data_IF_710909377371
#
_entry.id   IF_710909377371
#
_cell.length_a   1.000
_cell.length_b   1.000
_cell.length_c   1.000
_cell.angle_alpha   90.00
_cell.angle_beta   90.00
_cell.angle_gamma   90.00
#
_symmetry.space_group_name_H-M   'P 1'
#
loop_
_entity.id
_entity.type
_entity.pdbx_description
1 polymer ?
#
# COMPACT_ATOMS: atom_id res chain seq x y z
N UNK A 1 19.31 -2.46 -51.21
CA UNK A 1 19.72 -3.77 -51.53
C UNK A 1 20.04 -4.28 -50.34
N UNK A 2 20.17 -5.76 -50.78
CA UNK A 2 20.48 -7.13 -50.11
C UNK A 2 19.81 -6.82 -48.59
N UNK A 3 18.62 -7.84 -48.27
CA UNK A 3 18.57 -8.27 -47.29
C UNK A 3 19.67 -9.57 -47.00
N UNK A 4 20.03 -9.82 -45.82
CA UNK A 4 20.60 -11.68 -45.55
C UNK A 4 19.16 -11.80 -44.41
N UNK A 5 18.75 -13.22 -44.50
CA UNK A 5 17.95 -14.06 -43.79
C UNK A 5 19.36 -14.86 -43.29
N UNK A 6 18.89 -15.57 -41.74
CA UNK A 6 19.73 -16.86 -41.37
C UNK A 6 19.11 -17.15 -39.69
N UNK A 7 17.67 -17.67 -39.93
CA UNK A 7 17.88 -19.43 -39.71
C UNK A 7 17.65 -19.72 -38.55
N UNK A 8 17.24 -20.53 -38.06
CA UNK A 8 16.15 -21.11 -36.92
C UNK A 8 17.48 -22.63 -36.18
N UNK A 9 17.54 -22.64 -35.43
CA UNK A 9 18.16 -24.24 -34.99
C UNK A 9 17.01 -24.48 -33.70
N UNK A 10 16.19 -25.43 -34.04
CA UNK A 10 15.60 -26.60 -32.79
C UNK A 10 16.80 -27.31 -32.69
N UNK A 11 17.03 -27.54 -30.98
CA UNK A 11 17.42 -28.54 -30.41
C UNK A 11 16.52 -29.44 -29.69
N UNK A 12 16.31 -30.23 -30.04
CA UNK A 12 15.49 -31.77 -29.19
C UNK A 12 16.50 -32.81 -28.62
N UNK A 13 16.27 -32.68 -27.61
CA UNK A 13 16.73 -33.45 -26.68
C UNK A 13 15.81 -34.50 -25.98
N UNK A 14 15.38 -35.53 -26.19
CA UNK A 14 14.41 -36.45 -25.63
C UNK A 14 16.06 -37.45 -25.09
N UNK A 15 15.98 -37.73 -23.14
CA UNK A 15 16.67 -38.98 -23.00
C UNK A 15 15.50 -39.79 -21.84
N UNK A 16 15.46 -41.21 -22.53
CA UNK A 16 14.81 -42.71 -22.41
C UNK A 16 15.26 -42.59 -20.88
N UNK A 17 14.60 -43.45 -19.79
CA UNK A 17 14.34 -44.11 -19.05
C UNK A 17 15.46 -45.10 -18.42
N UNK A 18 15.68 -45.37 -17.12
CA UNK A 18 16.29 -46.66 -16.93
C UNK A 18 15.60 -46.77 -15.61
N UNK A 19 14.71 -47.92 -15.63
CA UNK A 19 13.86 -48.69 -14.44
C UNK A 19 14.73 -49.57 -13.97
N UNK A 20 15.29 -49.61 -12.64
CA UNK A 20 15.97 -50.60 -12.00
C UNK A 20 14.79 -51.35 -10.50
N UNK A 21 14.75 -52.26 -10.54
CA UNK A 21 13.87 -53.24 -9.61
C UNK A 21 14.85 -53.53 -8.95
N UNK A 22 14.82 -53.85 -7.38
CA UNK A 22 15.31 -54.64 -6.46
C UNK A 22 14.49 -54.73 -5.38
N UNK A 23 14.48 -55.82 -5.23
CA UNK A 23 13.63 -56.17 -3.83
C UNK A 23 14.21 -56.47 -2.60
N UNK A 24 14.36 -56.62 -1.80
CA UNK A 24 15.27 -56.98 -0.54
C UNK A 24 14.57 -56.97 0.95
N UNK A 25 13.73 -57.18 1.98
CA UNK A 25 13.14 -56.81 2.95
C UNK A 25 14.34 -56.80 4.26
N UNK A 26 13.71 -56.32 5.20
CA UNK A 26 14.37 -56.04 6.42
C UNK A 26 13.81 -54.93 7.52
N UNK A 27 13.18 -55.56 8.66
CA UNK A 27 11.93 -55.24 9.61
C UNK A 27 13.02 -53.42 10.37
N UNK A 28 11.34 -52.94 10.36
CA UNK A 28 11.05 -51.40 11.12
C UNK A 28 11.38 -51.25 12.14
N UNK A 29 11.83 -50.15 12.41
CA UNK A 29 11.32 -49.35 13.44
C UNK A 29 10.75 -48.21 12.68
N UNK A 30 9.50 -47.46 13.09
CA UNK A 30 8.38 -46.77 12.92
C UNK A 30 9.07 -45.16 13.43
N UNK A 31 9.04 -44.90 12.20
CA UNK A 31 9.82 -43.20 12.11
C UNK A 31 8.37 -42.50 11.98
N UNK A 32 7.93 -41.67 13.44
CA UNK A 32 7.21 -40.59 12.98
C UNK A 32 7.38 -39.60 12.02
N UNK A 33 6.10 -39.05 11.16
CA UNK A 33 6.66 -38.55 9.83
C UNK A 33 6.98 -37.06 10.77
N UNK A 34 8.77 -36.75 10.22
CA UNK A 34 8.39 -35.44 10.58
C UNK A 34 7.79 -34.83 9.94
N UNK A 35 7.29 -33.32 10.23
CA UNK A 35 6.72 -31.77 9.49
C UNK A 35 7.58 -31.86 9.05
N UNK A 36 6.98 -31.78 7.40
CA UNK A 36 7.41 -31.01 6.30
C UNK A 36 7.88 -29.71 7.13
N UNK A 37 8.43 -28.94 7.28
CA UNK A 37 8.74 -27.49 7.05
C UNK A 37 8.14 -26.85 5.49
N UNK A 38 6.86 -26.09 5.74
CA UNK A 38 6.57 -25.48 4.47
C UNK A 38 8.18 -25.38 3.88
N UNK A 39 7.97 -25.38 2.50
CA UNK A 39 8.90 -24.93 1.06
C UNK A 39 8.27 -23.14 1.27
N UNK A 40 9.47 -22.67 1.75
CA UNK A 40 9.52 -21.04 1.58
C UNK A 40 9.53 -20.86 0.45
N UNK A 41 8.25 -21.10 -0.98
CA UNK A 41 8.92 -20.35 -2.20
C UNK A 41 8.71 -18.96 -1.70
N UNK A 42 9.49 -18.14 -2.78
CA UNK A 42 9.27 -16.81 -3.10
C UNK A 42 7.60 -16.48 -3.20
N UNK A 43 7.22 -15.33 -2.57
CA UNK A 43 5.82 -14.62 -2.67
C UNK A 43 5.73 -13.61 -4.15
N UNK A 44 5.42 -13.61 -5.25
CA UNK A 44 5.66 -12.16 -5.57
C UNK A 44 4.43 -10.89 -5.29
N UNK A 45 4.55 -9.98 -4.67
CA UNK A 45 4.19 -8.80 -3.74
C UNK A 45 3.74 -7.60 -4.90
N UNK A 46 2.15 -7.49 -4.83
CA UNK A 46 2.19 -6.43 -5.40
C UNK A 46 2.08 -5.34 -4.36
N UNK A 47 2.56 -4.36 -4.44
CA UNK A 47 2.44 -3.07 -3.98
C UNK A 47 1.74 -1.54 -4.72
N UNK A 48 1.64 -1.12 -3.80
CA UNK A 48 1.24 0.92 -4.10
C UNK A 48 2.70 1.50 -4.52
N UNK A 49 2.94 1.93 -5.41
CA UNK A 49 4.14 2.60 -4.99
C UNK A 49 4.04 3.33 -4.18
N UNK A 50 5.40 3.22 -3.35
CA UNK A 50 5.50 4.45 -2.23
C UNK A 50 6.65 5.50 -2.54
N UNK A 51 7.06 6.50 -1.48
CA UNK A 51 7.59 7.52 -2.27
C UNK A 51 9.19 7.24 -2.19
N UNK A 52 9.26 6.59 -1.67
CA UNK A 52 11.05 6.42 -1.66
C UNK A 52 11.64 4.97 -1.34
N UNK A 53 10.29 3.72 -1.09
CA UNK A 53 10.58 2.05 -0.85
C UNK A 53 11.04 1.35 -2.10
N UNK A 54 11.82 1.44 -2.19
CA UNK A 54 12.92 0.11 -3.26
C UNK A 54 12.64 -1.33 -3.13
N UNK A 55 12.74 -2.19 -4.43
CA UNK A 55 12.96 -3.51 -3.90
C UNK A 55 13.96 -3.82 -2.79
N UNK A 56 15.01 -2.70 -2.67
CA UNK A 56 15.97 -3.52 -2.26
C UNK A 56 16.14 -3.00 -0.72
N UNK A 57 15.06 -1.76 -0.10
CA UNK A 57 14.92 -1.46 0.94
C UNK A 57 13.68 -1.91 1.27
N UNK A 58 12.73 -2.54 1.20
CA UNK A 58 12.03 -3.76 1.13
C UNK A 58 12.66 -4.83 1.52
N UNK A 59 13.86 -5.67 1.50
CA UNK A 59 14.48 -6.45 1.46
C UNK A 59 15.16 -6.13 2.76
N UNK A 60 15.60 -4.40 2.99
CA UNK A 60 16.02 -4.58 4.43
C UNK A 60 15.51 -4.63 5.12
N UNK A 61 13.71 -3.51 5.56
CA UNK A 61 12.99 -4.34 6.15
C UNK A 61 12.20 -5.64 6.78
N UNK A 62 12.50 -6.65 5.55
CA UNK A 62 12.06 -7.81 5.76
C UNK A 62 13.34 -8.88 6.56
N UNK A 63 13.99 -8.32 6.57
CA UNK A 63 15.39 -8.42 7.51
C UNK A 63 15.14 -8.09 8.95
N UNK A 64 14.99 -6.94 9.04
CA UNK A 64 14.75 -6.23 10.43
C UNK A 64 13.48 -7.15 10.75
N UNK A 65 12.54 -7.02 10.26
CA UNK A 65 11.17 -8.07 11.25
C UNK A 65 11.51 -9.94 11.43
N UNK A 66 12.62 -10.30 10.54
CA UNK A 66 13.25 -11.47 10.51
C UNK A 66 13.80 -11.42 11.73
N UNK A 67 14.66 -10.41 11.81
CA UNK A 67 15.73 -10.05 13.11
C UNK A 67 15.32 -9.90 14.54
N UNK A 68 13.73 -9.24 14.59
CA UNK A 68 13.33 -9.22 15.52
C UNK A 68 12.14 -10.34 16.23
N UNK A 69 11.46 -10.78 14.83
CA UNK A 69 10.97 -11.84 15.58
C UNK A 69 11.25 -13.19 15.44
N UNK A 70 12.25 -13.31 15.32
CA UNK A 70 12.94 -14.56 15.24
C UNK A 70 12.26 -15.93 14.88
N UNK A 71 11.38 -15.61 13.58
CA UNK A 71 10.56 -16.15 12.68
C UNK A 71 11.51 -15.86 11.38
N UNK A 72 11.19 -17.23 10.58
CA UNK A 72 11.92 -17.05 9.43
C UNK A 72 10.71 -16.44 8.33
N UNK A 73 10.71 -15.43 7.77
CA UNK A 73 9.59 -14.64 6.90
C UNK A 73 9.94 -14.96 5.55
N UNK A 74 8.51 -15.25 5.30
CA UNK A 74 8.36 -15.14 3.61
C UNK A 74 8.93 -14.51 2.78
N UNK A 75 9.80 -14.63 1.62
CA UNK A 75 10.20 -13.77 1.29
C UNK A 75 9.56 -13.34 -0.26
N UNK A 76 9.36 -11.93 0.01
CA UNK A 76 8.38 -11.38 -0.74
C UNK A 76 9.51 -10.47 -1.98
N UNK A 77 8.76 -10.72 -3.36
CA UNK A 77 9.47 -10.01 -4.41
C UNK A 77 8.30 -9.31 -4.76
N UNK A 78 8.55 -7.69 -4.63
CA UNK A 78 7.67 -6.16 -4.59
C UNK A 78 7.80 -6.43 -6.27
N UNK A 79 6.31 -5.93 -6.92
CA UNK A 79 5.87 -5.14 -7.60
C UNK A 79 5.48 -4.22 -7.64
N UNK A 80 5.92 -2.97 -8.15
CA UNK A 80 5.08 -1.76 -7.55
C UNK A 80 4.39 -1.46 -8.67
N UNK A 81 2.88 -1.14 -8.30
CA UNK A 81 1.56 -0.19 -8.67
C UNK A 81 1.16 1.16 -8.96
N UNK A 82 1.04 1.84 -9.67
CA UNK A 82 0.63 3.48 -9.87
C UNK A 82 -0.43 2.99 -8.63
N UNK A 83 -2.00 1.95 -9.21
CA UNK A 83 -2.95 2.56 -9.01
C UNK A 83 -3.33 1.12 -8.39
N UNK A 84 -4.36 1.32 -7.22
CA UNK A 84 -5.05 -0.68 -6.92
C UNK A 84 -5.93 -0.83 -8.13
N UNK A 85 -5.95 -0.46 -8.92
CA UNK A 85 -6.54 -1.13 -10.06
C UNK A 85 -5.73 -1.90 -11.07
N UNK A 86 -4.70 -1.52 -11.19
CA UNK A 86 -3.67 -2.00 -11.76
C UNK A 86 -3.32 -3.10 -11.39
N UNK A 87 -2.63 -2.82 -9.92
CA UNK A 87 -2.56 -4.12 -8.78
C UNK A 87 -3.51 -5.23 -8.82
N UNK A 88 -4.55 -4.69 -8.54
CA UNK A 88 -5.99 -6.00 -9.18
C UNK A 88 -5.89 -6.88 -10.60
N UNK A 89 -5.63 -6.04 -11.55
CA UNK A 89 -5.16 -6.96 -13.30
C UNK A 89 -4.39 -7.74 -12.79
N UNK A 90 -2.50 -6.86 -11.59
CA UNK A 90 -1.19 -8.00 -11.85
C UNK A 90 -1.74 -9.07 -10.74
N UNK A 91 -2.77 -9.14 -9.94
CA UNK A 91 -2.86 -10.51 -9.03
C UNK A 91 -4.09 -11.61 -10.08
N UNK A 92 -5.03 -10.43 -10.99
CA UNK A 92 -6.12 -11.44 -11.87
C UNK A 92 -5.27 -12.34 -12.68
N UNK A 93 -4.47 -11.64 -13.40
CA UNK A 93 -3.37 -12.04 -14.52
C UNK A 93 -2.06 -13.18 -14.10
N UNK A 94 -2.18 -13.47 -12.61
CA UNK A 94 -1.40 -14.17 -12.07
C UNK A 94 0.14 -13.68 -11.71
N UNK A 95 0.54 -12.66 -12.50
CA UNK A 95 1.99 -11.96 -12.35
C UNK A 95 2.52 -11.53 -10.99
N UNK A 96 1.48 -11.45 -9.83
CA UNK A 96 1.66 -11.43 -8.78
C UNK A 96 0.68 -12.32 -7.65
N UNK A 97 1.11 -12.98 -6.58
CA UNK A 97 0.40 -14.04 -6.01
C UNK A 97 -0.22 -13.37 -4.85
N UNK A 98 0.24 -12.47 -4.64
CA UNK A 98 -0.54 -11.34 -3.04
C UNK A 98 -0.19 -10.44 -3.54
N UNK A 99 -1.42 -9.30 -2.88
CA UNK A 99 -1.42 -7.67 -3.07
C UNK A 99 -1.11 -7.36 -1.78
N UNK A 100 -0.19 -6.34 -1.45
CA UNK A 100 -0.10 -5.80 0.29
C UNK A 100 -1.02 -4.48 0.09
N UNK A 101 -1.88 -4.14 1.19
CA UNK A 101 -3.19 -3.03 0.96
C UNK A 101 -3.09 -2.67 2.88
N UNK A 102 -3.59 -1.81 2.89
CA UNK A 102 -4.03 -1.48 4.50
C UNK A 102 -5.41 -2.10 4.46
N UNK A 103 -5.43 -2.62 6.31
CA UNK A 103 -7.10 -3.30 6.33
C UNK A 103 -7.87 -2.70 6.09
N UNK A 104 -7.81 -1.03 6.27
CA UNK A 104 -9.03 -0.62 5.57
C UNK A 104 -9.83 -0.75 4.18
N UNK A 105 -8.42 -0.67 3.15
CA UNK A 105 -8.68 -0.81 2.22
C UNK A 105 -9.10 -2.62 1.66
N UNK A 106 -8.01 -3.53 2.47
CA UNK A 106 -8.48 -4.56 2.20
C UNK A 106 -9.45 -5.09 2.57
N UNK A 107 -10.56 -4.61 3.61
CA UNK A 107 -11.91 -4.98 3.87
C UNK A 107 -12.91 -4.98 3.07
N UNK A 108 -12.63 -3.60 2.03
CA UNK A 108 -13.32 -2.83 1.07
C UNK A 108 -13.24 -3.38 -0.27
N UNK A 109 -12.13 -4.13 -0.52
CA UNK A 109 -12.01 -4.89 -1.75
C UNK A 109 -12.37 -6.23 -1.27
N UNK A 110 -12.43 -6.99 -0.49
CA UNK A 110 -13.02 -8.52 -0.14
C UNK A 110 -14.45 -8.01 0.31
N UNK A 111 -15.25 -7.12 0.52
CA UNK A 111 -16.60 -6.55 0.87
C UNK A 111 -16.93 -6.20 -0.71
N UNK A 112 -16.75 -5.68 -1.87
CA UNK A 112 -17.21 -5.92 -2.78
C UNK A 112 -16.63 -6.41 -4.24
N UNK A 113 -16.02 -7.79 -3.56
CA UNK A 113 -15.66 -8.91 -4.68
C UNK A 113 -14.87 -10.00 -4.08
N UNK A 114 -16.06 -10.53 -4.54
CA UNK A 114 -15.81 -12.42 -3.43
C UNK A 114 -14.67 -13.07 -4.08
N UNK A 115 -14.26 -12.31 -5.40
CA UNK A 115 -13.21 -13.78 -5.49
C UNK A 115 -11.46 -13.29 -4.66
N UNK A 116 -11.24 -12.31 -4.30
CA UNK A 116 -10.74 -11.97 -3.00
C UNK A 116 -10.74 -12.39 -1.56
N UNK A 117 -9.68 -13.33 -0.72
CA UNK A 117 -9.44 -13.38 0.62
C UNK A 117 -8.68 -13.05 1.18
N UNK A 118 -8.62 -12.71 2.11
CA UNK A 118 -7.05 -12.42 3.34
C UNK A 118 -6.40 -13.34 2.74
N UNK A 119 -5.03 -13.31 2.44
CA UNK A 119 -3.69 -14.49 3.22
C UNK A 119 -3.35 -14.69 4.51
N UNK A 120 -3.69 -15.50 4.91
CA UNK A 120 -3.27 -16.08 6.76
C UNK A 120 -1.82 -16.29 6.63
N UNK A 121 -1.22 -16.48 5.45
CA UNK A 121 -0.06 -17.12 5.63
C UNK A 121 1.48 -15.42 5.68
N UNK A 122 0.68 -14.14 5.69
CA UNK A 122 1.61 -13.23 5.87
C UNK A 122 2.37 -12.67 6.79
N UNK A 123 3.32 -12.92 7.15
CA UNK A 123 4.20 -12.14 8.35
C UNK A 123 4.10 -10.43 8.41
N UNK A 124 4.29 -10.01 7.29
CA UNK A 124 3.86 -8.45 7.20
C UNK A 124 2.99 -8.03 7.93
N UNK A 125 1.48 -8.86 7.94
CA UNK A 125 0.24 -8.35 8.85
C UNK A 125 0.26 -8.03 10.02
N UNK A 126 1.74 -8.08 10.66
CA UNK A 126 1.97 -7.69 12.04
C UNK A 126 2.60 -6.31 12.07
N UNK A 127 2.88 -5.64 10.52
CA UNK A 127 3.29 -4.24 10.71
C UNK A 127 2.04 -3.35 10.85
N UNK A 128 1.97 -2.12 11.04
CA UNK A 128 0.98 -0.85 11.61
C UNK A 128 1.77 0.05 10.99
N UNK A 129 1.17 1.19 10.43
CA UNK A 129 2.09 2.71 9.65
C UNK A 129 1.04 3.33 10.34
N UNK A 130 1.48 4.86 10.80
CA UNK A 130 1.04 5.86 10.63
C UNK A 130 1.08 6.77 9.60
N UNK A 131 -0.06 7.54 9.48
CA UNK A 131 -0.60 8.07 8.02
C UNK A 131 -0.07 9.43 8.16
N UNK A 132 1.08 10.16 7.45
CA UNK A 132 1.05 11.89 7.90
C UNK A 132 1.07 12.65 6.49
N UNK A 133 0.76 13.96 6.39
CA UNK A 133 1.13 14.43 5.04
C UNK A 133 2.55 14.25 4.78
N UNK A 134 2.60 14.50 3.36
CA UNK A 134 4.46 15.01 3.33
C UNK A 134 4.20 16.30 2.50
N UNK A 135 5.21 17.24 2.56
CA UNK A 135 5.56 18.97 2.18
C UNK A 135 6.87 18.97 1.55
N UNK A 136 6.91 19.88 0.83
CA UNK A 136 8.21 20.45 0.95
C UNK A 136 9.23 21.14 2.35
N UNK A 137 10.13 20.87 2.43
CA UNK A 137 11.05 21.43 3.74
C UNK A 137 11.01 22.58 4.08
N UNK A 138 10.98 23.81 2.70
CA UNK A 138 10.66 25.01 2.65
C UNK A 138 9.11 25.59 3.29
N UNK A 139 8.35 24.64 3.30
CA UNK A 139 7.01 24.97 3.50
C UNK A 139 6.43 24.92 4.91
N UNK A 140 7.31 25.34 5.97
CA UNK A 140 7.47 24.83 7.20
C UNK A 140 6.18 25.44 7.81
N UNK A 141 5.50 26.81 7.48
CA UNK A 141 4.00 27.58 7.66
C UNK A 141 3.34 26.58 7.55
N UNK A 142 2.82 26.02 6.45
CA UNK A 142 2.11 25.28 5.78
C UNK A 142 1.84 23.79 6.96
N UNK A 143 2.95 23.13 6.81
CA UNK A 143 3.06 22.37 8.13
C UNK A 143 2.59 22.63 9.74
N UNK A 144 2.63 23.77 10.21
CA UNK A 144 2.34 24.37 11.42
C UNK A 144 0.76 23.94 10.87
N UNK A 145 0.18 24.43 10.06
CA UNK A 145 -1.06 24.61 10.14
C UNK A 145 -1.54 23.48 9.89
N UNK A 146 -1.23 22.46 9.19
CA UNK A 146 -1.92 20.98 8.94
C UNK A 146 -2.05 20.83 10.22
N UNK A 147 -0.80 20.40 11.18
CA UNK A 147 -0.33 20.06 12.45
C UNK A 147 -1.02 20.49 13.38
N UNK A 148 -1.54 21.77 13.39
CA UNK A 148 -2.39 22.13 14.41
C UNK A 148 -4.30 21.92 14.03
N UNK A 149 -4.78 21.89 13.29
CA UNK A 149 -5.74 21.32 12.66
C UNK A 149 -5.66 19.75 13.45
N UNK A 150 -4.86 19.23 12.88
CA UNK A 150 -5.00 17.30 13.79
C UNK A 150 -4.77 17.36 15.02
N UNK A 151 -3.94 18.74 15.63
CA UNK A 151 -4.28 18.35 17.44
C UNK A 151 -5.15 18.63 17.75
N UNK A 152 -6.16 20.00 16.95
CA UNK A 152 -7.42 20.49 17.59
C UNK A 152 -8.28 19.14 17.29
N UNK A 153 -8.36 18.23 16.21
CA UNK A 153 -9.08 17.29 15.55
C UNK A 153 -8.93 15.89 16.59
N UNK A 154 -7.82 15.79 16.99
CA UNK A 154 -7.46 14.65 18.20
C UNK A 154 -8.03 15.33 19.44
N UNK A 155 -7.67 16.76 20.15
CA UNK A 155 -8.16 16.93 21.03
C UNK A 155 -10.28 17.64 21.18
N UNK A 156 -10.65 17.34 20.19
CA UNK A 156 -12.21 17.48 20.21
C UNK A 156 -12.73 16.33 20.13
N UNK A 157 -12.25 15.04 19.88
CA UNK A 157 -12.59 13.79 19.16
C UNK A 157 -13.18 13.19 17.83
N UNK A 158 -13.07 15.34 16.79
CA UNK A 158 -13.58 14.89 15.59
C UNK A 158 -12.61 13.73 14.54
N UNK A 159 -11.16 13.92 14.77
CA UNK A 159 -10.82 13.10 13.98
C UNK A 159 -11.15 11.73 14.29
N UNK A 160 -11.17 10.92 15.82
CA UNK A 160 -11.58 9.39 15.72
C UNK A 160 -13.23 9.45 15.52
N UNK A 161 -13.66 10.26 15.03
CA UNK A 161 -15.15 10.68 14.74
C UNK A 161 -15.09 10.43 13.01
N UNK A 162 -14.27 10.95 12.46
CA UNK A 162 -14.18 11.36 10.75
C UNK A 162 -13.28 9.80 10.47
N UNK A 163 -12.62 9.14 11.13
CA UNK A 163 -12.32 7.42 11.42
C UNK A 163 -13.47 6.38 11.37
N UNK A 164 -14.50 6.67 12.29
CA UNK A 164 -15.45 5.92 12.53
C UNK A 164 -16.26 5.97 11.54
N UNK A 165 -16.75 7.57 11.04
CA UNK A 165 -17.90 7.65 9.94
C UNK A 165 -17.33 6.79 8.79
N UNK A 166 -16.10 7.02 8.14
CA UNK A 166 -15.46 6.92 6.90
C UNK A 166 -14.86 5.65 6.43
N UNK A 167 -14.67 4.89 7.62
CA UNK A 167 -13.77 3.93 7.84
C UNK A 167 -14.28 2.67 8.35
N UNK A 168 -14.70 2.30 9.74
CA UNK A 168 -15.02 1.67 10.41
C UNK A 168 -16.61 1.47 10.23
N UNK A 169 -17.90 2.53 10.06
CA UNK A 169 -19.20 2.19 9.94
C UNK A 169 -19.61 2.37 8.67
N UNK A 170 -18.63 2.63 8.02
CA UNK A 170 -19.21 2.69 6.11
C UNK A 170 -19.36 1.54 5.82
N UNK A 171 -20.94 1.69 4.92
CA UNK A 171 -21.36 0.92 4.08
C UNK A 171 -19.85 -0.07 3.01
N UNK A 172 -18.87 -0.52 3.41
CA UNK A 172 -17.75 -1.29 2.11
C UNK A 172 -18.42 -1.40 1.29
N UNK A 173 -19.99 -2.12 0.74
CA UNK A 173 -20.66 -2.86 -0.46
C UNK A 173 -20.71 -2.04 -0.97
N UNK A 174 -20.88 -0.36 -0.96
CA UNK A 174 -21.05 0.59 -1.64
C UNK A 174 -19.89 1.72 -1.58
N UNK A 175 -20.47 2.53 -2.97
CA UNK A 175 -18.88 3.60 -3.19
C UNK A 175 -18.97 4.49 -1.79
N UNK A 176 -17.90 5.27 -1.46
CA UNK A 176 -17.86 6.16 0.18
C UNK A 176 -18.30 7.39 -0.89
N UNK A 177 -19.41 7.63 0.68
CA UNK A 177 -20.11 9.20 0.35
C UNK A 177 -19.17 10.65 -0.06
N UNK A 178 -19.16 10.86 -1.19
CA UNK A 178 -19.00 12.17 -1.37
C UNK A 178 -19.02 13.40 -0.78
N UNK A 179 -17.97 14.37 -0.54
CA UNK A 179 -17.87 15.22 0.93
C UNK A 179 -17.41 16.59 -0.35
N UNK A 180 -18.40 17.36 0.21
CA UNK A 180 -17.92 18.96 -0.37
C UNK A 180 -17.33 19.56 0.66
N UNK A 181 -15.93 19.92 -0.33
CA UNK A 181 -14.48 20.92 0.48
C UNK A 181 -15.52 22.23 1.03
N UNK A 182 -14.98 23.01 2.16
CA UNK A 182 -15.72 24.50 2.12
C UNK A 182 -14.31 24.77 1.14
N UNK A 183 -14.98 26.25 0.93
CA UNK A 183 -14.58 27.37 -0.39
C UNK A 183 -14.87 28.56 0.87
N UNK A 184 -14.04 29.40 0.66
CA UNK A 184 -13.68 30.69 1.42
C UNK A 184 -13.49 32.06 0.51
N UNK A 185 -14.35 32.58 0.37
CA UNK A 185 -13.74 33.80 -0.60
C UNK A 185 -12.39 34.52 -0.57
N UNK A 186 -11.42 34.62 -1.51
CA UNK A 186 -10.37 34.96 -1.25
C UNK A 186 -8.97 34.32 0.02
N UNK A 187 -9.21 33.03 0.01
CA UNK A 187 -8.56 32.35 0.70
C UNK A 187 -7.35 31.91 -0.33
N UNK A 188 -6.17 31.86 0.54
CA UNK A 188 -5.65 31.01 0.36
C UNK A 188 -5.55 29.42 -0.65
N UNK A 189 -5.21 29.14 -1.50
CA UNK A 189 -5.88 27.38 -2.21
C UNK A 189 -4.60 26.78 -1.69
N UNK A 190 -4.76 25.83 -1.15
CA UNK A 190 -3.37 24.33 -1.34
C UNK A 190 -3.59 23.43 -2.15
N UNK A 191 -3.10 22.95 -2.90
CA UNK A 191 -3.21 21.55 -3.41
C UNK A 191 -3.09 20.82 -2.91
N UNK A 192 -3.38 19.54 -3.13
CA UNK A 192 -3.58 18.31 -2.10
C UNK A 192 -3.29 16.93 -3.07
N UNK A 193 -2.48 16.35 -3.51
CA UNK A 193 -2.22 15.33 -4.22
C UNK A 193 -2.53 14.06 -3.68
N UNK A 194 -3.79 13.20 -3.96
CA UNK A 194 -4.51 12.27 -3.34
C UNK A 194 -4.15 11.13 -4.72
N UNK A 195 -4.72 9.70 -4.87
CA UNK A 195 -4.53 8.27 -5.16
C UNK A 195 -5.45 7.97 -5.50
N UNK A 196 -6.68 8.81 -5.03
CA UNK A 196 -8.02 8.68 -5.50
C UNK A 196 -8.30 7.54 -5.97
N UNK A 197 -8.01 6.49 -5.54
CA UNK A 197 -8.30 4.80 -6.29
C UNK A 197 -8.24 3.83 -4.55
N UNK A 198 -8.06 4.24 -3.65
CA UNK A 198 -8.27 3.24 -2.58
C UNK A 198 -9.45 3.47 -1.59
N UNK A 199 -10.35 3.13 -1.98
CA UNK A 199 -11.67 3.32 -0.67
C UNK A 199 -11.30 2.30 0.11
N UNK A 200 -11.66 2.70 1.45
CA UNK A 200 -12.65 3.89 2.12
C UNK A 200 -11.36 5.13 2.17
N UNK A 201 -10.53 5.13 2.02
CA UNK A 201 -9.48 6.23 2.14
C UNK A 201 -9.49 7.25 1.42
N UNK A 202 -9.05 7.24 0.20
CA UNK A 202 -8.95 8.03 -0.34
C UNK A 202 -9.27 7.23 -1.95
N UNK A 203 -10.66 7.99 -2.26
CA UNK A 203 -11.47 7.68 -3.36
C UNK A 203 -11.91 9.08 -4.42
N UNK A 204 -11.94 8.98 -5.51
CA UNK A 204 -12.30 10.03 -6.62
C UNK A 204 -13.30 9.06 -7.39
N UNK A 205 -14.76 9.37 -7.41
CA UNK A 205 -15.86 8.62 -8.31
C UNK A 205 -15.24 8.86 -9.67
N UNK A 206 -16.40 7.90 -10.44
CA UNK A 206 -16.43 8.12 -12.02
C UNK A 206 -16.81 9.39 -12.00
N UNK A 207 -17.48 10.38 -11.64
CA UNK A 207 -17.99 11.45 -11.53
C UNK A 207 -17.12 12.86 -11.58
N UNK A 208 -16.11 12.31 -10.62
CA UNK A 208 -14.91 13.27 -10.42
C UNK A 208 -14.70 13.77 -9.35
N UNK A 209 -16.04 13.36 -8.38
CA UNK A 209 -16.27 13.59 -6.44
C UNK A 209 -15.33 13.15 -5.99
N UNK A 210 -14.59 13.74 -5.14
CA UNK A 210 -14.10 13.41 -4.00
C UNK A 210 -14.68 12.71 -3.00
N UNK A 211 -14.32 11.59 -2.19
CA UNK A 211 -15.21 10.75 -1.30
C UNK A 211 -13.90 10.48 -0.13
N UNK A 212 -14.63 9.69 0.79
CA UNK A 212 -13.85 8.77 1.74
C UNK A 212 -13.23 9.67 2.77
N UNK A 213 -12.64 8.98 3.64
CA UNK A 213 -12.15 9.56 4.47
C UNK A 213 -10.93 10.77 4.39
N UNK A 214 -10.10 10.34 3.51
CA UNK A 214 -9.07 11.92 2.92
C UNK A 214 -10.15 13.08 2.68
N UNK A 215 -10.90 12.88 1.92
CA UNK A 215 -11.70 14.14 2.11
C UNK A 215 -12.33 14.70 3.10
N UNK A 216 -12.76 13.70 3.38
CA UNK A 216 -13.27 14.72 4.90
C UNK A 216 -12.63 14.92 5.84
N UNK A 217 -11.47 14.53 5.98
CA UNK A 217 -10.13 14.85 6.96
C UNK A 217 -9.40 16.24 6.16
N UNK A 218 -9.83 16.23 5.27
CA UNK A 218 -9.32 17.94 4.17
C UNK A 218 -10.33 18.87 4.30
N UNK A 219 -11.81 18.32 4.37
CA UNK A 219 -12.78 19.48 4.49
C UNK A 219 -12.25 20.21 6.13
N UNK A 220 -12.57 19.38 7.01
CA UNK A 220 -12.22 19.68 8.47
C UNK A 220 -10.90 20.31 8.13
N UNK A 221 -9.37 19.90 7.69
CA UNK A 221 -8.18 20.73 8.05
C UNK A 221 -8.81 22.19 7.08
N UNK A 222 -9.74 22.90 6.16
CA UNK A 222 -9.58 24.23 5.45
C UNK A 222 -10.55 24.71 6.22
N UNK A 223 -11.48 24.04 7.33
CA UNK A 223 -12.34 24.80 7.66
C UNK A 223 -11.12 25.52 9.36
N UNK A 224 -10.58 24.39 9.83
CA UNK A 224 -9.54 25.01 10.62
C UNK A 224 -8.40 25.61 10.23
N UNK A 225 -7.83 25.64 9.04
CA UNK A 225 -6.76 26.76 8.61
C UNK A 225 -7.26 27.94 7.78
N UNK A 226 -8.82 27.61 7.73
CA UNK A 226 -9.17 29.02 6.92
C UNK A 226 -8.46 28.87 5.23
N UNK A 227 -7.70 27.70 4.82
CA UNK A 227 -7.65 28.05 3.50
C UNK A 227 -8.38 26.80 2.92
N UNK A 228 -8.50 27.02 1.69
CA UNK A 228 -9.29 26.51 0.59
C UNK A 228 -8.60 25.16 0.01
N UNK A 229 -8.70 24.29 -0.44
CA UNK A 229 -8.46 22.86 -0.57
C UNK A 229 -8.63 22.32 -1.94
N UNK A 230 -7.78 22.30 -2.96
CA UNK A 230 -7.69 21.81 -4.18
C UNK A 230 -7.38 20.62 -4.44
N UNK A 231 -8.20 19.22 -4.60
CA UNK A 231 -7.95 17.98 -4.36
C UNK A 231 -7.71 17.75 -6.17
N UNK A 232 -5.79 17.36 -6.41
CA UNK A 232 -5.36 17.16 -6.87
C UNK A 232 -5.03 15.32 -7.37
N UNK A 233 -5.78 14.87 -8.63
CA UNK A 233 -5.40 13.20 -8.78
C UNK A 233 -4.26 13.20 -9.74
N UNK A 234 -3.07 12.22 -8.62
CA UNK A 234 -1.96 11.88 -9.41
C UNK A 234 -1.85 10.24 -8.92
N UNK A 235 -0.88 9.71 -9.95
CA UNK A 235 -0.70 8.51 -9.76
C UNK A 235 0.29 8.21 -8.65
N UNK A 236 0.20 7.17 -8.13
CA UNK A 236 0.75 6.84 -6.34
C UNK A 236 2.86 7.36 -6.77
N UNK A 237 3.41 6.60 -7.92
CA UNK A 237 5.01 7.35 -8.40
C UNK A 237 5.11 7.95 -8.83
N UNK A 238 4.45 9.04 -9.29
CA UNK A 238 4.42 10.32 -9.85
C UNK A 238 4.69 11.71 -8.23
N UNK A 239 3.99 11.06 -7.05
CA UNK A 239 3.37 12.08 -5.98
C UNK A 239 4.94 12.66 -5.58
N UNK A 240 6.08 12.14 -5.40
CA UNK A 240 7.45 12.60 -4.69
C UNK A 240 8.05 14.12 -6.03
N UNK A 241 7.59 13.41 -7.48
CA UNK A 241 8.40 14.74 -8.32
C UNK A 241 6.98 15.67 -8.41
N UNK A 242 5.35 15.27 -8.38
CA UNK A 242 4.50 16.37 -8.52
C UNK A 242 5.18 17.58 -7.33
N UNK A 243 5.31 16.79 -6.09
CA UNK A 243 5.88 17.87 -4.92
C UNK A 243 6.45 18.63 -5.22
N UNK A 244 8.32 18.29 -5.88
CA UNK A 244 8.82 18.96 -5.67
C UNK A 244 9.00 19.93 -7.35
N UNK A 245 8.06 19.16 -8.12
CA UNK A 245 7.55 20.69 -9.25
C UNK A 245 6.86 21.33 -8.57
N UNK A 246 6.12 21.77 -7.40
CA UNK A 246 5.22 22.84 -7.24
C UNK A 246 3.64 22.39 -7.90
N UNK A 247 3.49 21.30 -8.98
CA UNK A 247 2.11 21.10 -9.06
C UNK A 247 1.36 20.67 -7.81
N UNK A 248 1.76 20.12 -6.74
CA UNK A 248 0.90 20.03 -5.48
C UNK A 248 2.11 20.57 -4.46
N UNK A 249 1.27 20.88 -3.37
CA UNK A 249 1.67 21.67 -2.15
C UNK A 249 1.66 20.42 -0.97
N UNK A 250 0.84 19.46 -0.97
CA UNK A 250 0.69 18.52 -0.22
C UNK A 250 1.09 17.17 -0.81
N UNK A 251 1.16 16.01 -0.48
CA UNK A 251 1.00 14.54 -0.79
C UNK A 251 0.33 14.43 0.64
N UNK A 252 -1.18 14.08 0.44
CA UNK A 252 -2.16 13.45 1.13
C UNK A 252 -1.43 12.23 2.34
N UNK A 253 -0.93 11.08 1.78
CA UNK A 253 -0.64 10.29 2.68
C UNK A 253 0.84 9.81 2.58
N UNK A 254 1.46 9.87 3.66
CA UNK A 254 3.18 9.21 3.51
C UNK A 254 2.74 8.52 4.63
N UNK A 255 3.79 7.06 4.35
CA UNK A 255 3.13 6.15 6.15
C UNK A 255 4.53 5.93 6.68
N UNK A 256 4.54 6.38 7.58
CA UNK A 256 5.17 5.97 9.13
C UNK A 256 4.94 4.62 9.93
N UNK A 257 6.25 3.40 9.56
CA UNK A 257 6.72 2.76 10.51
C UNK A 257 6.12 2.56 11.77
N UNK A 258 5.26 2.09 12.48
CA UNK A 258 4.93 2.29 13.60
C UNK A 258 6.11 1.23 14.56
N UNK A 259 6.27 1.84 15.30
CA UNK A 259 7.53 1.66 16.66
C UNK A 259 8.78 1.91 16.38
N UNK A 260 10.20 1.31 16.60
CA UNK A 260 11.45 1.65 16.59
C UNK A 260 12.39 0.73 15.91
N UNK A 261 11.79 -0.03 14.95
CA UNK A 261 12.19 -1.34 14.73
C UNK A 261 12.82 -1.08 13.02
N UNK A 262 12.00 -0.19 12.82
CA UNK A 262 11.77 -0.14 11.09
C UNK A 262 12.18 1.92 11.07
N UNK A 263 13.37 2.36 10.21
CA UNK A 263 13.52 3.49 10.45
C UNK A 263 12.20 4.50 9.89
N UNK A 264 11.93 5.28 10.40
CA UNK A 264 10.89 6.24 10.58
C UNK A 264 10.61 6.83 9.54
N UNK A 265 11.85 7.21 8.58
CA UNK A 265 11.87 8.05 7.50
C UNK A 265 12.30 6.83 5.91
N UNK A 266 12.12 6.07 6.44
CA UNK A 266 12.46 4.83 5.19
C UNK A 266 11.51 5.24 4.18
N UNK A 267 10.47 5.85 3.90
CA UNK A 267 9.72 6.18 3.18
C UNK A 267 9.75 7.88 2.29
N UNK A 268 10.26 8.45 3.16
CA UNK A 268 10.43 10.04 2.82
C UNK A 268 11.89 10.34 2.28
N UNK A 269 11.39 11.13 1.19
CA UNK A 269 12.75 11.57 0.38
C UNK A 269 13.44 12.33 1.27
N UNK A 270 14.39 13.25 0.36
CA UNK A 270 14.85 14.34 0.75
C UNK A 270 14.56 15.11 0.11
N UNK A 271 14.63 16.38 1.30
CA UNK A 271 13.76 17.35 1.15
C UNK A 271 12.06 17.15 1.33
N UNK A 272 12.06 16.35 1.88
CA UNK A 272 10.31 16.52 2.11
C UNK A 272 10.25 16.37 3.81
N UNK A 273 9.72 16.72 4.70
CA UNK A 273 8.96 16.69 5.79
C UNK A 273 8.02 16.19 6.03
N UNK A 274 7.26 15.52 7.23
CA UNK A 274 6.47 14.73 7.31
C UNK A 274 5.24 15.18 8.46
N UNK A 275 4.25 15.67 8.45
CA UNK A 275 3.39 16.61 9.61
C UNK A 275 3.24 15.18 10.79
N UNK A 276 2.47 15.71 11.72
CA UNK A 276 2.20 14.31 12.56
C UNK A 276 1.11 13.76 12.37
N UNK A 277 0.77 12.75 12.67
CA UNK A 277 -0.10 11.42 12.27
C UNK A 277 -1.65 11.66 12.59
N UNK A 278 -2.60 11.49 11.95
CA UNK A 278 -3.71 11.71 11.91
C UNK A 278 -4.51 10.40 11.42
N UNK A 279 -3.53 9.34 10.96
CA UNK A 279 -4.13 7.82 11.38
C UNK A 279 -3.33 7.13 11.02
N UNK A 280 -3.71 6.13 11.62
CA UNK A 280 -3.18 4.14 11.54
C UNK A 280 -3.94 3.40 11.35
N UNK A 281 -3.40 2.44 10.30
CA UNK A 281 -3.61 0.87 9.95
C UNK A 281 -2.81 -0.29 9.87
N UNK A 282 -3.04 -1.13 9.86
CA UNK A 282 -2.31 -2.15 9.79
C UNK A 282 -2.72 -2.42 8.14
N UNK A 283 -0.90 -3.39 8.22
CA UNK A 283 -1.42 -4.45 6.51
C UNK A 283 -1.54 -5.16 6.40
N UNK A 284 -2.21 -5.70 5.56
CA UNK A 284 -3.12 -6.72 5.29
C UNK A 284 -2.73 -7.45 3.65
N UNK A 285 -2.66 -8.56 3.62
CA UNK A 285 -2.43 -8.93 2.40
C UNK A 285 -3.66 -9.72 1.96
N UNK A 286 -3.90 -9.45 0.64
CA UNK A 286 -5.28 -10.19 -0.46
C UNK A 286 -4.85 -11.28 -1.20
N UNK A 287 -5.08 -12.35 -1.52
CA UNK A 287 -4.96 -13.27 -2.19
C UNK A 287 -6.22 -13.49 -3.23
N UNK A 288 -6.24 -14.09 -4.40
CA UNK A 288 -6.63 -14.36 -5.11
C UNK A 288 -7.59 -15.59 -5.43
N UNK A 289 -9.04 -16.05 -4.85
CA UNK A 289 -9.29 -17.66 -4.81
C UNK A 289 -9.15 -17.93 -6.09
N UNK A 290 -8.92 -19.03 -6.14
CA UNK A 290 -8.69 -19.96 -7.02
C UNK A 290 -10.04 -20.60 -7.67
#
# INVERSE_FOLDING_TARGET
MKLKKVAKIFLSCMVAGALFTGCGGGDKPADKPAAEAPASGDVKLGMIAHLNVTEKKMDDILKMVQEDSGVTVTHYIPTYYDSLKLMQMGIESGSVDQISLYKSVADYVVANNDKYEVANDSTLKTLSDNFCFALRKEDAELKADLNKAIEEMKADGSLEKLANDYIVNVDKGKEPPAVELPMTDGAQSIKVGVTGDLPPLDYVSADGKAAGFNTALLAEVAKRSGKNIEIVDIDSGARAAALASKQIDVIFWVVVPNGDKIPADIDTPEGVELSEPYFKDNVEHLKFKK
#
